data_IF_539595640094
#
_entry.id   IF_539595640094
#
_cell.length_a   1.000
_cell.length_b   1.000
_cell.length_c   1.000
_cell.angle_alpha   90.00
_cell.angle_beta   90.00
_cell.angle_gamma   90.00
#
_symmetry.space_group_name_H-M   'P 1'
#
loop_
_entity.id
_entity.type
_entity.pdbx_description
1 polymer ?
#
# COMPACT_ATOMS: atom_id res chain seq x y z
N UNK A 1 19.06 -16.92 8.62
CA UNK A 1 19.02 -16.66 10.01
C UNK A 1 17.94 -17.78 10.67
N UNK A 2 17.67 -17.70 11.96
CA UNK A 2 16.93 -18.36 12.40
C UNK A 2 15.41 -17.63 12.69
N UNK A 3 14.12 -17.91 12.98
CA UNK A 3 13.03 -16.76 12.73
C UNK A 3 13.24 -15.97 13.95
N UNK A 4 12.83 -14.76 14.01
CA UNK A 4 13.03 -14.03 15.00
C UNK A 4 12.26 -14.45 15.98
N UNK A 5 12.24 -14.52 17.25
CA UNK A 5 11.59 -15.29 18.49
C UNK A 5 10.17 -14.13 18.77
N UNK A 6 9.86 -13.19 18.31
CA UNK A 6 8.79 -12.86 18.51
C UNK A 6 7.94 -13.33 17.29
N UNK A 7 8.58 -13.23 16.05
CA UNK A 7 7.48 -14.43 15.15
C UNK A 7 7.18 -15.85 15.73
N UNK A 8 8.27 -16.71 16.27
CA UNK A 8 8.06 -17.86 16.52
C UNK A 8 7.25 -18.11 17.33
N UNK A 9 6.91 -17.04 18.65
CA UNK A 9 6.05 -17.16 19.24
C UNK A 9 4.26 -16.37 19.09
N UNK A 10 4.26 -15.79 17.68
CA UNK A 10 3.21 -15.24 16.99
C UNK A 10 2.60 -16.39 16.66
N UNK A 11 3.69 -17.42 15.30
CA UNK A 11 3.68 -18.76 15.04
C UNK A 11 3.03 -19.83 15.70
N UNK A 12 3.24 -20.04 16.62
CA UNK A 12 3.02 -20.81 18.10
C UNK A 12 1.21 -20.75 18.60
N UNK A 13 1.21 -19.37 18.66
CA UNK A 13 0.09 -18.81 19.34
C UNK A 13 -0.79 -18.97 17.86
N UNK A 14 -0.52 -18.58 16.83
CA UNK A 14 -1.81 -18.87 15.19
C UNK A 14 -1.79 -20.44 15.45
N UNK A 15 -1.09 -21.55 15.60
CA UNK A 15 -1.17 -23.05 15.24
C UNK A 15 -2.18 -23.53 16.61
N UNK A 16 -1.33 -22.93 17.35
CA UNK A 16 -2.59 -23.18 19.27
C UNK A 16 -3.97 -22.89 18.46
N UNK A 17 -4.43 -21.58 17.78
CA UNK A 17 -5.60 -21.47 17.57
C UNK A 17 -6.38 -22.39 16.36
N UNK A 18 -5.81 -22.71 15.55
CA UNK A 18 -6.76 -24.02 14.71
C UNK A 18 -7.14 -23.51 13.74
N UNK A 19 -6.72 -22.60 13.54
CA UNK A 19 -8.00 -21.78 12.33
C UNK A 19 -8.46 -22.73 11.36
N UNK A 20 -9.21 -22.48 11.09
CA UNK A 20 -9.75 -23.47 9.26
C UNK A 20 -8.97 -22.61 8.18
N UNK A 21 -7.97 -23.43 7.13
CA UNK A 21 -7.65 -22.40 6.23
C UNK A 21 -8.09 -21.39 5.23
N UNK A 22 -8.09 -20.62 4.98
CA UNK A 22 -8.49 -19.64 4.41
C UNK A 22 -9.68 -20.17 2.57
N UNK A 23 -8.73 -21.44 2.52
CA UNK A 23 -9.42 -22.05 1.08
C UNK A 23 -10.68 -22.78 1.71
N UNK A 24 -11.35 -23.03 2.87
CA UNK A 24 -11.79 -23.68 3.21
C UNK A 24 -13.52 -23.05 3.59
N UNK A 25 -12.90 -22.00 3.38
CA UNK A 25 -14.49 -20.72 4.21
C UNK A 25 -14.85 -19.54 2.61
N UNK A 26 -15.76 -19.02 2.96
CA UNK A 26 -16.04 -18.08 1.79
C UNK A 26 -15.60 -16.36 1.80
N UNK A 27 -15.73 -15.48 0.74
CA UNK A 27 -14.85 -14.30 1.60
C UNK A 27 -15.95 -13.44 2.75
N UNK A 28 -16.60 -13.72 2.60
CA UNK A 28 -17.25 -13.16 3.90
C UNK A 28 -17.15 -13.38 5.25
N UNK A 29 -16.74 -14.64 5.40
CA UNK A 29 -16.33 -15.39 6.86
C UNK A 29 -15.32 -15.26 7.00
N UNK A 30 -13.78 -15.39 5.82
CA UNK A 30 -12.59 -14.44 6.03
C UNK A 30 -12.97 -13.18 6.03
N UNK A 31 -13.11 -12.22 5.55
CA UNK A 31 -13.11 -10.89 5.90
C UNK A 31 -13.76 -10.50 7.56
N UNK A 32 -14.70 -11.45 7.92
CA UNK A 32 -15.42 -11.12 9.37
C UNK A 32 -14.33 -11.62 10.29
N UNK A 33 -13.62 -12.99 10.34
CA UNK A 33 -12.46 -13.43 10.60
C UNK A 33 -11.39 -12.35 10.62
N UNK A 34 -10.63 -11.72 9.81
CA UNK A 34 -9.53 -10.30 9.51
C UNK A 34 -9.92 -9.36 10.17
N UNK A 35 -11.21 -9.06 9.58
CA UNK A 35 -11.53 -7.41 10.88
C UNK A 35 -11.46 -7.98 12.71
N UNK A 36 -11.97 -9.53 13.20
CA UNK A 36 -11.67 -9.44 14.67
C UNK A 36 -10.37 -9.50 14.63
N UNK A 37 -9.74 -10.14 14.46
CA UNK A 37 -8.02 -10.60 14.70
C UNK A 37 -7.24 -9.07 14.26
N UNK A 38 -7.46 -8.49 13.63
CA UNK A 38 -7.11 -7.09 13.61
C UNK A 38 -7.22 -5.94 14.61
N UNK A 39 -8.84 -6.29 14.77
CA UNK A 39 -9.44 -5.30 16.13
C UNK A 39 -8.47 -5.82 17.49
N UNK A 40 -8.57 -7.12 17.78
CA UNK A 40 -7.91 -7.85 18.59
C UNK A 40 -5.92 -7.74 18.98
N UNK A 41 -5.59 -7.05 17.31
CA UNK A 41 -3.96 -7.39 17.49
C UNK A 41 -3.72 -5.43 17.30
N UNK A 42 -4.63 -4.37 17.28
CA UNK A 42 -4.44 -3.17 17.23
C UNK A 42 -4.34 -2.60 18.76
N UNK A 43 -3.42 -1.87 19.38
CA UNK A 43 -2.84 -1.01 20.48
C UNK A 43 -3.87 0.24 20.28
N UNK A 44 -3.67 1.25 21.35
CA UNK A 44 -4.32 2.64 20.63
C UNK A 44 -3.82 3.39 19.36
N UNK A 45 -4.56 3.67 18.64
CA UNK A 45 -3.78 4.15 17.40
C UNK A 45 -3.13 5.44 17.80
N UNK A 46 -2.03 5.08 16.90
CA UNK A 46 -1.06 6.46 17.27
C UNK A 46 -2.17 7.80 16.64
N UNK A 47 -1.88 8.54 17.34
CA UNK A 47 -2.45 10.00 16.87
C UNK A 47 -1.83 10.66 15.81
N UNK A 48 -2.82 11.09 14.71
CA UNK A 48 -2.78 12.08 13.95
C UNK A 48 -3.58 13.43 14.24
N UNK A 49 -3.01 14.47 13.37
CA UNK A 49 -3.75 15.95 13.35
C UNK A 49 -5.17 15.37 13.06
N UNK A 50 -5.74 14.97 12.20
CA UNK A 50 -6.65 14.86 11.52
C UNK A 50 -7.36 13.45 10.87
N UNK A 51 -8.61 13.08 11.15
CA UNK A 51 -8.80 11.75 9.86
C UNK A 51 -9.88 12.12 9.46
N UNK A 52 -10.14 11.98 8.45
CA UNK A 52 -11.23 12.09 7.44
C UNK A 52 -11.79 10.81 7.03
N UNK A 53 -13.15 10.69 6.34
CA UNK A 53 -13.30 9.89 5.83
C UNK A 53 -14.06 10.30 4.46
N UNK A 54 -14.31 9.87 3.02
CA UNK A 54 -14.71 10.83 1.59
C UNK A 54 -14.93 9.77 0.47
N UNK A 55 -15.59 10.19 -0.07
CA UNK A 55 -15.64 9.73 -1.72
C UNK A 55 -15.51 10.33 -2.59
N UNK A 56 -14.77 9.57 -3.33
CA UNK A 56 -14.13 10.45 -4.39
C UNK A 56 -14.30 10.14 -5.61
N UNK A 57 -15.38 10.57 -6.12
CA UNK A 57 -16.23 10.51 -7.50
C UNK A 57 -15.44 10.72 -8.80
N UNK A 58 -14.80 9.63 -9.37
CA UNK A 58 -13.83 9.11 -10.10
C UNK A 58 -14.34 8.53 -11.53
N UNK A 59 -13.34 8.51 -12.52
CA UNK A 59 -14.33 7.96 -14.03
C UNK A 59 -14.37 6.00 -13.29
N UNK A 60 -13.67 5.81 -12.60
CA UNK A 60 -13.84 3.76 -12.15
C UNK A 60 -15.39 3.88 -10.96
N UNK A 61 -15.74 5.04 -11.10
CA UNK A 61 -17.41 4.96 -10.24
C UNK A 61 -16.43 5.52 -8.95
N UNK A 62 -17.46 5.86 -7.94
CA UNK A 62 -17.44 5.88 -6.62
C UNK A 62 -16.25 4.97 -5.88
N UNK A 63 -15.19 6.07 -5.09
CA UNK A 63 -14.18 5.54 -4.31
C UNK A 63 -13.74 6.08 -3.09
N UNK A 64 -13.86 5.04 -2.10
CA UNK A 64 -14.11 5.50 -0.54
C UNK A 64 -12.85 5.57 -0.08
N UNK A 65 -12.29 6.80 0.44
CA UNK A 65 -10.76 7.02 1.41
C UNK A 65 -11.01 7.21 2.73
N UNK A 66 -10.11 6.99 2.50
CA UNK A 66 -9.55 7.39 4.68
C UNK A 66 -8.54 8.35 4.46
N UNK A 67 -8.28 9.71 4.93
CA UNK A 67 -7.22 10.46 4.85
C UNK A 67 -6.65 10.75 6.21
N UNK A 68 -5.73 11.04 6.09
CA UNK A 68 -4.61 11.39 7.28
C UNK A 68 -3.48 12.35 7.40
N UNK A 69 -3.61 13.39 8.56
CA UNK A 69 -2.94 14.63 8.59
C UNK A 69 -1.85 13.85 9.57
N UNK A 70 -0.60 14.01 9.22
CA UNK A 70 0.47 13.76 10.40
C UNK A 70 0.41 14.51 11.78
N UNK A 71 0.80 14.40 12.77
CA UNK A 71 0.94 15.01 13.90
C UNK A 71 1.63 16.03 13.74
N UNK A 72 1.16 17.57 14.72
CA UNK A 72 1.62 18.75 14.29
C UNK A 72 1.30 19.71 13.06
N UNK A 73 0.79 18.83 12.20
CA UNK A 73 -0.41 19.64 11.17
C UNK A 73 -1.50 20.74 11.61
N UNK A 74 -1.62 22.21 11.37
CA UNK A 74 -2.63 22.93 11.75
C UNK A 74 -3.99 22.34 11.36
N UNK A 75 -4.84 21.92 12.10
CA UNK A 75 -6.16 21.73 11.66
C UNK A 75 -6.45 22.80 11.50
N UNK A 76 -7.49 23.20 10.47
CA UNK A 76 -8.43 24.38 10.10
C UNK A 76 -9.19 24.68 9.10
N UNK A 77 -9.98 24.08 9.58
CA UNK A 77 -11.37 24.60 8.55
C UNK A 77 -10.92 26.07 7.84
N UNK A 78 -11.10 25.93 6.38
CA UNK A 78 -11.08 27.07 5.71
C UNK A 78 -12.62 27.16 5.53
N UNK A 79 -13.34 28.13 6.76
CA UNK A 79 -14.31 28.55 6.75
C UNK A 79 -14.90 29.52 5.60
N UNK A 80 -15.81 28.95 4.84
CA UNK A 80 -16.08 30.04 3.64
C UNK A 80 -16.43 31.32 4.43
N UNK A 81 -15.77 32.37 4.85
CA UNK A 81 -16.07 34.08 4.86
C UNK A 81 -16.45 34.38 3.99
N UNK A 82 -18.43 34.39 3.88
CA UNK A 82 -19.25 35.44 2.69
C UNK A 82 -17.85 36.52 3.33
N UNK A 83 -18.17 37.41 1.82
CA UNK A 83 -17.24 38.69 1.65
C UNK A 83 -18.07 39.93 1.94
N UNK A 84 -17.85 40.16 3.21
CA UNK A 84 -18.10 41.49 3.68
C UNK A 84 -16.84 42.11 3.85
N UNK A 85 -16.81 43.63 3.03
CA UNK A 85 -15.80 44.04 3.14
C UNK A 85 -14.97 44.78 4.53
N UNK A 86 -13.96 44.43 4.82
CA UNK A 86 -13.14 45.65 5.46
C UNK A 86 -11.90 44.95 4.80
N UNK A 87 -10.83 46.07 4.92
CA UNK A 87 -9.31 45.91 4.76
C UNK A 87 -9.00 45.80 6.10
N UNK A 88 -8.48 44.90 6.16
CA UNK A 88 -7.43 44.16 7.26
C UNK A 88 -6.63 43.29 6.86
N UNK A 89 -5.52 43.45 6.53
CA UNK A 89 -4.58 42.51 6.14
C UNK A 89 -4.08 41.89 7.30
N UNK A 90 -4.72 40.49 7.00
CA UNK A 90 -4.81 39.29 8.23
C UNK A 90 -4.09 38.64 7.45
N UNK A 91 -2.30 38.08 7.40
CA UNK A 91 -1.64 37.15 7.11
C UNK A 91 -1.60 36.04 7.28
N UNK A 92 -2.86 34.94 6.96
CA UNK A 92 -3.02 34.11 6.66
C UNK A 92 -1.31 33.55 6.59
N UNK A 93 -0.50 32.94 7.18
CA UNK A 93 0.52 32.16 7.11
C UNK A 93 -0.06 31.07 6.25
N UNK A 94 -0.03 30.80 5.34
CA UNK A 94 -0.40 29.81 3.80
C UNK A 94 0.71 28.66 4.30
N UNK A 95 0.49 27.49 5.20
CA UNK A 95 1.17 26.46 5.33
C UNK A 95 1.58 25.73 3.72
N UNK A 96 2.98 25.61 3.65
CA UNK A 96 2.93 24.77 2.50
C UNK A 96 2.53 23.32 2.38
N UNK A 97 1.49 23.47 1.34
CA UNK A 97 1.37 21.95 0.96
C UNK A 97 2.09 20.65 0.73
N UNK A 98 1.59 19.67 2.07
CA UNK A 98 2.10 18.77 1.92
C UNK A 98 2.10 18.22 1.20
N UNK A 99 3.39 17.12 1.13
CA UNK A 99 3.36 15.83 0.23
C UNK A 99 2.31 14.95 0.49
N UNK A 100 1.99 13.95 -0.59
CA UNK A 100 0.69 12.89 -0.41
C UNK A 100 1.26 11.54 -0.65
N UNK A 101 1.27 10.47 0.25
CA UNK A 101 0.96 8.92 0.34
C UNK A 101 -0.51 8.59 -0.28
N UNK A 102 -0.52 8.09 -1.45
CA UNK A 102 -1.64 7.17 -1.66
C UNK A 102 -1.64 5.58 -1.42
N UNK A 103 -1.77 5.06 -0.72
CA UNK A 103 -2.09 4.11 -0.45
C UNK A 103 -2.91 2.69 -0.10
N UNK A 104 -2.51 1.72 -0.63
CA UNK A 104 -3.00 0.52 -0.74
C UNK A 104 -3.05 -0.72 -0.19
N UNK A 105 -3.68 -1.33 0.91
CA UNK A 105 -3.83 -2.07 1.77
C UNK A 105 -3.86 -3.39 0.99
N UNK A 106 -3.09 -4.53 1.88
CA UNK A 106 -2.83 -5.54 1.45
C UNK A 106 -4.60 -6.53 1.57
N UNK A 107 -4.17 -7.97 1.61
CA UNK A 107 -5.19 -8.95 1.46
C UNK A 107 -5.82 -9.77 0.32
N UNK A 108 -4.80 -10.03 -0.51
CA UNK A 108 -5.00 -10.48 -1.73
C UNK A 108 -6.24 -10.22 -2.84
N UNK A 109 -6.60 -8.87 -2.88
CA UNK A 109 -7.48 -7.83 -3.27
C UNK A 109 -9.12 -8.67 -2.86
N UNK A 110 -9.15 -9.72 -1.50
CA UNK A 110 -10.27 -10.35 -1.32
C UNK A 110 -10.81 -9.62 -0.10
N UNK A 111 -9.97 -9.54 0.89
CA UNK A 111 -9.55 -9.19 2.47
C UNK A 111 -9.00 -7.30 2.11
N UNK A 112 -8.85 -7.16 3.53
CA UNK A 112 -8.62 -5.71 4.38
C UNK A 112 -9.53 -4.99 4.10
N UNK A 113 -9.64 -3.53 4.61
CA UNK A 113 -9.96 -2.17 4.22
C UNK A 113 -9.70 -1.35 5.02
N UNK A 114 -9.71 -0.52 4.95
CA UNK A 114 -9.34 1.13 6.07
C UNK A 114 -9.28 0.99 7.41
N UNK A 115 -10.28 -0.25 8.05
CA UNK A 115 -10.00 -0.05 9.67
C UNK A 115 -8.59 -0.80 9.41
N UNK A 116 -8.69 -2.27 9.10
CA UNK A 116 -7.44 -2.94 9.25
C UNK A 116 -6.06 -2.75 8.93
N UNK A 117 -5.86 -1.40 8.24
CA UNK A 117 -4.94 -0.90 8.19
C UNK A 117 -4.71 0.40 8.47
N UNK A 118 -5.57 1.05 9.44
CA UNK A 118 -5.17 2.33 10.00
C UNK A 118 -4.14 2.40 10.94
N UNK A 119 -3.88 1.64 11.66
CA UNK A 119 -2.69 1.74 12.35
C UNK A 119 -1.32 2.01 11.49
N UNK A 120 -1.02 1.08 10.13
CA UNK A 120 -0.45 1.57 9.28
C UNK A 120 -0.24 2.72 8.54
N UNK A 121 -1.39 3.10 8.25
CA UNK A 121 -1.26 4.31 7.65
C UNK A 121 -1.03 5.65 8.77
N UNK A 122 -1.67 5.47 9.91
CA UNK A 122 -1.27 6.16 10.71
C UNK A 122 0.42 6.66 10.64
N UNK A 123 1.26 5.27 11.20
CA UNK A 123 2.47 5.61 11.31
C UNK A 123 3.19 6.19 9.79
N UNK A 124 2.47 5.90 8.65
CA UNK A 124 3.14 6.39 7.62
C UNK A 124 3.12 7.91 7.58
N UNK A 125 1.77 8.15 7.96
CA UNK A 125 1.63 9.75 7.92
C UNK A 125 2.12 10.56 8.61
N UNK A 126 2.64 9.87 9.82
CA UNK A 126 3.57 10.81 11.01
C UNK A 126 5.33 10.24 10.58
N UNK A 127 5.50 9.27 10.55
CA UNK A 127 6.43 9.18 9.99
C UNK A 127 7.47 9.71 8.85
N UNK A 128 6.78 9.82 7.43
CA UNK A 128 7.05 10.57 6.58
C UNK A 128 6.65 12.10 6.70
N UNK A 129 5.92 12.42 7.73
CA UNK A 129 5.36 13.64 7.51
C UNK A 129 4.79 14.85 6.23
N UNK A 130 3.80 13.68 5.99
CA UNK A 130 2.69 13.08 4.86
C UNK A 130 1.39 13.02 4.84
N UNK A 131 0.47 13.47 3.96
CA UNK A 131 -0.73 13.81 4.28
C UNK A 131 -0.94 11.67 3.64
N UNK A 132 -1.05 10.73 4.26
CA UNK A 132 -1.77 9.69 3.49
C UNK A 132 -3.31 9.16 3.08
N UNK A 133 -4.03 8.93 2.23
CA UNK A 133 -4.82 9.01 1.77
C UNK A 133 -4.38 7.26 1.12
N UNK A 134 -5.89 6.49 2.64
CA UNK A 134 -6.03 4.81 2.03
C UNK A 134 -7.26 5.02 1.50
N UNK A 135 -7.02 4.13 0.38
CA UNK A 135 -8.04 3.49 -0.91
C UNK A 135 -8.69 2.37 -0.19
N UNK A 136 -9.75 2.67 -0.01
CA UNK A 136 -10.59 1.18 0.37
C UNK A 136 -11.18 0.96 -1.53
N UNK A 137 -10.41 0.62 -2.50
CA UNK A 137 -10.75 -0.15 -3.68
C UNK A 137 -11.60 -1.54 -3.40
N UNK A 138 -12.23 -1.30 -5.08
CA UNK A 138 -13.04 -2.34 -4.86
C UNK A 138 -12.74 -3.86 -4.83
N UNK A 139 -13.58 -4.85 -3.62
CA UNK A 139 -12.63 -6.20 -3.33
C UNK A 139 -13.74 -7.20 -4.13
N UNK A 140 -12.57 -8.19 -4.93
CA UNK A 140 -12.78 -9.43 -5.16
C UNK A 140 -13.83 -10.60 -4.34
N UNK A 141 -14.90 -11.73 -4.51
CA UNK A 141 -15.38 -12.02 -5.88
C UNK A 141 -16.16 -11.30 -6.70
N UNK A 142 -16.89 -9.67 -5.83
CA UNK A 142 -17.88 -8.78 -6.20
C UNK A 142 -17.19 -8.06 -7.18
N UNK A 143 -16.26 -7.71 -7.77
CA UNK A 143 -15.51 -6.87 -8.23
C UNK A 143 -14.29 -7.73 -8.94
N UNK A 144 -13.84 -8.39 -9.80
CA UNK A 144 -12.71 -9.19 -10.44
C UNK A 144 -12.26 -8.34 -11.11
N UNK A 145 -10.80 -8.25 -11.62
CA UNK A 145 -9.81 -7.84 -12.52
C UNK A 145 -10.49 -7.97 -13.82
N UNK A 146 -10.08 -6.32 -14.20
CA UNK A 146 -9.59 -5.31 -13.41
C UNK A 146 -10.22 -3.76 -12.69
N UNK A 147 -10.82 -4.35 -11.77
CA UNK A 147 -11.92 -3.64 -10.80
C UNK A 147 -10.91 -2.47 -10.70
N UNK A 148 -10.08 -3.27 -10.00
CA UNK A 148 -8.83 -2.79 -8.36
C UNK A 148 -7.85 -2.06 -9.26
N UNK A 149 -6.67 -2.21 -10.62
CA UNK A 149 -5.94 -1.58 -10.75
C UNK A 149 -6.54 -0.12 -11.40
N UNK A 150 -7.93 -0.17 -12.28
CA UNK A 150 -8.59 1.12 -12.35
C UNK A 150 -9.44 2.03 -11.30
N UNK A 151 -9.95 1.61 -10.54
CA UNK A 151 -9.93 2.27 -9.09
C UNK A 151 -8.63 2.83 -8.31
N UNK A 152 -7.96 2.02 -8.23
CA UNK A 152 -6.25 2.74 -7.83
C UNK A 152 -5.78 3.30 -8.76
N UNK A 153 -5.85 3.27 -9.67
CA UNK A 153 -5.13 4.76 -11.22
C UNK A 153 -6.32 5.67 -10.81
N UNK A 154 -7.49 5.43 -10.93
CA UNK A 154 -8.89 6.81 -11.03
C UNK A 154 -8.50 7.48 -9.72
N UNK A 155 -8.38 6.74 -8.28
CA UNK A 155 -7.97 7.59 -7.26
C UNK A 155 -6.93 8.38 -6.70
N UNK A 156 -5.71 7.82 -7.50
CA UNK A 156 -4.07 8.46 -7.84
C UNK A 156 -4.88 9.92 -8.59
N UNK A 157 -5.61 9.42 -9.75
CA UNK A 157 -5.49 10.68 -10.91
C UNK A 157 -6.08 12.23 -9.98
N UNK A 158 -7.54 11.48 -9.41
CA UNK A 158 -8.59 12.14 -8.46
C UNK A 158 -7.39 13.25 -7.62
N UNK A 159 -6.81 12.56 -6.96
CA UNK A 159 -6.42 13.13 -6.26
C UNK A 159 -5.18 14.20 -6.65
N UNK A 160 -4.38 14.07 -7.59
CA UNK A 160 -3.85 15.27 -8.09
C UNK A 160 -4.10 16.09 -8.87
N UNK A 161 -5.50 15.83 -9.20
CA UNK A 161 -6.37 17.03 -10.26
C UNK A 161 -6.96 17.89 -8.82
N UNK A 162 -7.24 17.55 -7.74
CA UNK A 162 -8.06 18.05 -6.61
C UNK A 162 -6.93 18.11 -5.30
N UNK A 163 -5.79 18.43 -5.74
CA UNK A 163 -4.61 18.46 -4.85
C UNK A 163 -5.21 19.75 -4.07
N UNK A 164 -5.18 20.81 -4.23
CA UNK A 164 -5.42 22.08 -3.92
C UNK A 164 -7.03 21.85 -2.65
N UNK A 165 -7.71 21.20 -3.10
CA UNK A 165 -9.05 21.13 -2.13
C UNK A 165 -8.09 19.88 -0.87
N UNK A 166 -7.09 19.21 -1.05
CA UNK A 166 -6.56 18.01 -0.33
C UNK A 166 -5.61 18.68 0.31
N UNK A 167 -5.24 19.87 0.12
CA UNK A 167 -4.08 20.78 0.68
C UNK A 167 -2.67 19.81 0.43
N UNK A 168 -2.33 19.30 -0.64
CA UNK A 168 -1.15 18.33 -0.84
C UNK A 168 -0.97 19.50 -2.01
N UNK A 169 0.58 18.77 -2.43
CA UNK A 169 1.24 19.11 -3.61
C UNK A 169 1.40 17.70 -4.51
N UNK A 170 0.84 18.39 -5.74
CA UNK A 170 0.41 17.07 -6.86
C UNK A 170 1.96 16.65 -7.31
N UNK A 171 2.96 17.67 -7.11
CA UNK A 171 4.22 17.44 -7.83
C UNK A 171 5.14 16.65 -6.67
N UNK A 172 4.67 16.23 -5.34
CA UNK A 172 5.00 14.85 -4.54
C UNK A 172 4.13 14.06 -3.88
N UNK A 173 3.73 13.41 -5.55
CA UNK A 173 2.52 12.22 -4.99
C UNK A 173 3.45 10.73 -4.79
N UNK A 174 3.42 9.84 -3.66
CA UNK A 174 4.13 8.81 -3.76
C UNK A 174 3.01 7.66 -3.32
N UNK A 175 3.09 6.38 -4.69
CA UNK A 175 2.41 5.52 -4.00
C UNK A 175 2.74 4.76 -3.13
N UNK A 176 1.84 3.71 -2.14
CA UNK A 176 2.56 3.01 -1.27
C UNK A 176 1.45 1.65 -1.12
N UNK A 177 2.16 0.64 -0.57
CA UNK A 177 1.22 -0.55 -0.15
C UNK A 177 1.70 -1.67 0.00
N UNK A 178 0.87 -2.58 0.83
CA UNK A 178 1.43 -4.00 1.20
C UNK A 178 1.04 -5.26 0.45
N UNK A 179 1.63 -6.49 0.48
CA UNK A 179 1.27 -7.44 -0.39
C UNK A 179 0.53 -7.14 -1.76
N UNK A 180 -0.46 -7.25 -1.85
CA UNK A 180 -1.38 -7.42 -2.87
C UNK A 180 -1.88 -5.81 -2.85
N UNK A 181 -1.90 -4.69 -2.12
CA UNK A 181 -1.75 -3.32 -1.82
C UNK A 181 -0.19 -2.93 -2.67
N UNK A 182 0.85 -3.42 -2.56
CA UNK A 182 2.20 -3.59 -2.75
C UNK A 182 1.96 -3.86 -4.40
N UNK A 183 1.41 -4.86 -5.00
CA UNK A 183 1.31 -4.96 -6.09
C UNK A 183 0.83 -3.92 -7.16
N UNK A 184 -0.85 -3.28 -6.17
CA UNK A 184 -1.26 -2.21 -6.87
C UNK A 184 -0.60 -1.08 -6.73
N UNK A 185 0.31 -0.78 -6.18
CA UNK A 185 0.57 0.62 -5.54
C UNK A 185 1.63 0.62 -7.09
N UNK A 186 2.34 -0.64 -7.79
CA UNK A 186 3.21 -0.91 -8.95
C UNK A 186 2.12 -1.07 -9.99
N UNK A 187 1.61 -1.14 -9.85
CA UNK A 187 0.53 -1.66 -11.45
C UNK A 187 0.28 -0.10 -11.43
N UNK A 188 -0.45 0.83 -10.36
CA UNK A 188 -0.60 2.42 -10.46
C UNK A 188 0.35 2.99 -11.25
N UNK A 189 1.53 2.60 -10.91
CA UNK A 189 2.62 3.71 -11.79
C UNK A 189 2.83 3.04 -13.37
N UNK A 190 2.33 1.64 -13.36
CA UNK A 190 2.57 0.90 -14.82
C UNK A 190 1.39 2.16 -15.63
N UNK A 191 0.22 2.07 -14.93
CA UNK A 191 -0.70 2.78 -15.82
C UNK A 191 -0.69 4.45 -15.69
N UNK A 192 -0.11 5.01 -14.88
CA UNK A 192 0.26 6.43 -14.92
C UNK A 192 0.82 6.59 -16.00
N UNK A 193 2.28 5.71 -16.37
CA UNK A 193 3.21 5.80 -17.40
C UNK A 193 1.93 5.75 -18.77
N UNK A 194 1.37 4.61 -18.59
CA UNK A 194 0.88 4.70 -20.23
C UNK A 194 -0.02 5.40 -20.26
N UNK A 195 -0.62 6.21 -19.59
CA UNK A 195 -1.66 7.20 -19.40
C UNK A 195 -0.97 8.83 -20.01
N UNK A 196 0.21 8.80 -19.55
CA UNK A 196 0.90 9.90 -19.37
C UNK A 196 0.72 10.96 -18.09
N UNK A 197 0.19 10.44 -16.94
CA UNK A 197 -0.29 11.00 -15.81
C UNK A 197 -0.55 10.38 -15.18
N UNK A 198 -1.69 10.33 -13.69
CA UNK A 198 -0.75 11.79 -12.74
C UNK A 198 1.11 11.72 -12.76
N UNK A 199 1.67 12.49 -12.61
CA UNK A 199 2.98 12.01 -11.96
C UNK A 199 2.77 11.28 -10.12
N UNK A 200 3.97 10.69 -10.53
CA UNK A 200 4.01 9.60 -9.35
C UNK A 200 5.37 9.79 -9.18
N UNK A 201 6.07 10.20 -8.11
CA UNK A 201 7.00 10.59 -7.87
C UNK A 201 8.38 9.08 -7.85
N UNK A 202 7.62 8.47 -6.72
CA UNK A 202 7.66 7.51 -5.46
C UNK A 202 7.05 6.26 -5.68
N UNK A 203 7.75 5.16 -5.51
CA UNK A 203 6.80 3.52 -4.90
C UNK A 203 7.42 3.22 -3.69
N UNK A 204 6.24 2.87 -2.94
CA UNK A 204 7.02 2.30 -1.93
C UNK A 204 6.36 1.00 -1.51
N UNK A 205 7.03 -0.12 -1.80
CA UNK A 205 6.44 -1.30 -2.50
C UNK A 205 6.75 -2.31 -0.85
N UNK A 206 5.88 -3.05 -0.23
CA UNK A 206 6.22 -3.51 1.20
C UNK A 206 5.50 -5.22 1.07
N UNK A 207 6.61 -6.01 0.86
CA UNK A 207 6.59 -7.48 0.51
C UNK A 207 5.04 -7.63 -0.43
N UNK A 208 5.78 -7.43 -1.56
CA UNK A 208 4.79 -6.98 -2.56
C UNK A 208 4.31 -8.36 -3.13
N UNK A 209 3.06 -8.54 -3.33
CA UNK A 209 2.34 -9.30 -4.39
C UNK A 209 2.66 -9.51 -6.13
N UNK A 210 4.19 -9.37 -6.92
CA UNK A 210 4.41 -9.23 -7.63
C UNK A 210 4.29 -10.56 -9.17
N UNK A 211 3.64 -11.51 -8.97
CA UNK A 211 4.27 -12.89 -9.76
C UNK A 211 3.01 -13.79 -9.73
N UNK A 212 1.64 -13.42 -10.46
CA UNK A 212 0.75 -14.93 -10.36
C UNK A 212 0.89 -16.32 -10.85
N UNK A 213 1.89 -16.30 -11.48
CA UNK A 213 2.34 -17.40 -11.96
C UNK A 213 2.78 -18.29 -10.86
N UNK A 214 3.24 -17.93 -9.62
CA UNK A 214 3.56 -18.65 -8.34
C UNK A 214 4.82 -19.80 -8.82
N UNK A 215 5.69 -19.56 -9.42
CA UNK A 215 6.83 -20.14 -9.70
C UNK A 215 8.38 -20.30 -9.41
N UNK A 216 8.23 -19.15 -8.33
CA UNK A 216 9.30 -18.40 -8.00
C UNK A 216 10.16 -19.57 -7.03
N UNK A 217 11.28 -19.58 -6.48
CA UNK A 217 12.06 -20.36 -5.58
C UNK A 217 10.97 -20.25 -3.93
N UNK A 218 11.15 -19.06 -3.76
CA UNK A 218 10.41 -18.64 -2.26
C UNK A 218 8.85 -19.46 -1.90
N UNK A 219 8.46 -18.93 -3.03
CA UNK A 219 6.55 -20.24 -3.20
C UNK A 219 6.97 -20.94 -3.14
N UNK A 220 7.94 -22.23 -3.44
CA UNK A 220 7.83 -23.27 -3.51
C UNK A 220 8.68 -23.94 -2.54
N UNK A 221 9.41 -23.14 -1.59
CA UNK A 221 10.40 -23.20 -0.88
C UNK A 221 9.71 -23.41 0.75
N UNK A 222 8.71 -21.66 0.61
CA UNK A 222 7.87 -21.22 1.80
C UNK A 222 6.79 -21.32 2.19
N UNK A 223 5.93 -21.93 0.86
CA UNK A 223 5.02 -21.87 1.22
C UNK A 223 4.11 -22.68 1.93
N UNK A 224 3.17 -22.06 3.23
CA UNK A 224 2.54 -23.07 4.19
C UNK A 224 3.33 -23.23 5.09
N UNK A 225 4.53 -22.66 4.80
CA UNK A 225 5.58 -23.26 6.52
C UNK A 225 5.40 -22.04 7.64
N UNK A 226 5.09 -21.17 7.02
CA UNK A 226 5.36 -19.28 7.78
C UNK A 226 4.17 -18.48 7.57
N UNK A 227 3.08 -18.87 8.35
CA UNK A 227 1.73 -18.07 8.68
C UNK A 227 0.89 -18.61 7.36
N UNK A 228 0.42 -17.66 7.01
CA UNK A 228 -1.09 -18.10 6.48
C UNK A 228 -0.77 -17.99 4.33
N UNK A 229 0.38 -18.23 3.83
CA UNK A 229 0.47 -18.14 2.64
C UNK A 229 1.13 -19.19 2.63
N UNK A 230 -0.55 -19.90 2.11
CA UNK A 230 -0.31 -21.48 1.54
C UNK A 230 -0.67 -21.49 0.04
N UNK A 231 0.10 -22.58 -0.67
CA UNK A 231 -0.72 -22.72 -2.01
C UNK A 231 -2.27 -22.59 -2.49
N UNK A 232 -2.94 -22.92 -1.21
CA UNK A 232 -3.77 -23.26 -1.35
C UNK A 232 -5.29 -21.80 -1.21
N UNK A 233 -4.45 -21.24 -0.07
CA UNK A 233 -4.93 -19.97 0.05
C UNK A 233 -4.41 -18.54 -0.63
N UNK A 234 -3.49 -19.08 -1.75
CA UNK A 234 -2.84 -18.33 -2.75
C UNK A 234 -3.83 -18.62 -3.77
N UNK A 235 -4.39 -19.92 -4.28
CA UNK A 235 -4.85 -20.56 -5.58
C UNK A 235 -6.62 -19.80 -4.92
N UNK A 236 -6.85 -20.04 -3.90
CA UNK A 236 -8.62 -19.33 -3.33
C UNK A 236 -8.40 -18.16 -3.48
N UNK A 237 -7.47 -16.96 -3.52
CA UNK A 237 -7.41 -15.51 -3.57
C UNK A 237 -7.56 -15.51 -5.57
N UNK A 238 -6.34 -16.35 -6.09
CA UNK A 238 -6.36 -16.01 -7.48
C UNK A 238 -7.82 -15.92 -8.44
N UNK A 239 -8.52 -17.19 -7.91
CA UNK A 239 -10.13 -17.64 -8.27
C UNK A 239 -11.23 -16.97 -7.86
N UNK A 240 -11.06 -16.27 -7.02
CA UNK A 240 -11.99 -14.68 -6.32
C UNK A 240 -11.41 -13.48 -7.32
N UNK A 241 -10.05 -13.48 -7.37
CA UNK A 241 -9.73 -12.43 -8.06
C UNK A 241 -9.54 -12.14 -9.25
N UNK A 242 -9.70 -13.56 -9.97
CA UNK A 242 -9.15 -13.65 -11.89
C UNK A 242 -10.29 -13.88 -12.31
N UNK A 243 -10.90 -13.53 -13.59
CA UNK A 243 -11.48 -14.71 -14.22
C UNK A 243 -11.66 -15.72 -15.23
N UNK A 244 -9.85 -15.35 -15.88
CA UNK A 244 -9.69 -16.52 -16.44
C UNK A 244 -8.18 -16.48 -16.13
N UNK A 245 -7.84 -18.07 -16.18
CA UNK A 245 -6.22 -18.29 -15.62
C UNK A 245 -4.81 -17.37 -16.38
N UNK A 246 -5.63 -17.34 -17.85
CA UNK A 246 -4.80 -16.34 -18.45
C UNK A 246 -4.45 -14.88 -18.15
N UNK A 247 -4.84 -14.41 -17.54
CA UNK A 247 -5.27 -12.97 -16.81
C UNK A 247 -3.87 -13.04 -15.62
N UNK A 248 -2.94 -13.97 -15.39
CA UNK A 248 -1.98 -14.72 -14.78
C UNK A 248 -0.93 -13.74 -15.48
N UNK A 249 -1.04 -14.14 -16.67
CA UNK A 249 -0.19 -13.28 -17.61
C UNK A 249 -0.08 -12.20 -17.51
N UNK A 250 -0.85 -11.04 -16.94
CA UNK A 250 -1.00 -9.76 -17.85
C UNK A 250 -0.67 -9.02 -16.90
N UNK A 251 0.35 -7.81 -17.47
CA UNK A 251 1.41 -7.24 -16.43
C UNK A 251 -0.04 -6.12 -15.43
N UNK A 252 -0.57 -5.97 -15.29
CA UNK A 252 -1.35 -5.14 -14.38
C UNK A 252 -2.05 -6.24 -13.02
N UNK A 253 -1.83 -7.27 -13.96
CA UNK A 253 -2.07 -8.46 -12.36
C UNK A 253 -0.52 -8.60 -11.94
N UNK A 254 0.76 -9.48 -12.72
CA UNK A 254 1.62 -10.03 -12.42
C UNK A 254 3.06 -8.58 -13.18
N UNK A 255 2.83 -7.59 -12.41
CA UNK A 255 4.13 -6.86 -12.41
C UNK A 255 5.49 -6.91 -12.99
N UNK A 256 5.53 -7.95 -12.42
CA UNK A 256 6.92 -8.61 -12.50
C UNK A 256 7.02 -9.17 -14.37
N UNK A 257 6.36 -8.98 -15.02
CA UNK A 257 6.64 -9.47 -16.15
C UNK A 257 5.81 -8.43 -17.29
N UNK A 258 5.75 -7.53 -16.59
CA UNK A 258 6.15 -5.97 -17.68
C UNK A 258 7.39 -6.02 -18.47
N UNK A 259 7.05 -6.04 -19.53
CA UNK A 259 8.61 -6.06 -20.06
C UNK A 259 9.71 -4.77 -20.41
N UNK A 260 9.34 -3.60 -20.10
CA UNK A 260 9.72 -2.44 -19.71
C UNK A 260 9.86 -1.62 -18.69
N UNK A 261 10.10 -1.64 -18.05
CA UNK A 261 10.32 -1.12 -16.78
C UNK A 261 11.11 0.38 -16.98
N UNK A 262 11.57 1.11 -17.89
CA UNK A 262 11.72 2.44 -17.93
C UNK A 262 11.06 3.53 -17.43
N UNK A 263 11.40 4.54 -16.84
CA UNK A 263 11.07 5.13 -16.55
C UNK A 263 9.43 5.42 -15.81
N UNK A 264 9.59 4.55 -14.74
CA UNK A 264 8.96 4.05 -13.52
C UNK A 264 9.76 5.22 -12.39
N UNK A 265 8.55 5.25 -11.38
CA UNK A 265 9.52 5.99 -10.73
C UNK A 265 10.39 5.40 -9.31
N UNK A 266 11.66 6.33 -8.84
CA UNK A 266 11.83 5.42 -7.77
C UNK A 266 11.52 4.47 -6.78
N UNK A 267 11.87 3.41 -6.24
CA UNK A 267 11.35 2.64 -6.03
C UNK A 267 11.72 2.25 -4.28
N UNK A 268 11.42 1.79 -3.15
CA UNK A 268 11.96 0.89 -1.97
C UNK A 268 10.97 0.04 -1.76
N UNK A 269 11.74 -1.13 -1.57
CA UNK A 269 11.07 -2.26 -1.52
C UNK A 269 11.15 -3.52 -0.31
N UNK A 270 10.28 -3.37 0.20
CA UNK A 270 10.60 -4.28 1.63
C UNK A 270 10.26 -6.07 1.43
N UNK A 271 11.05 -6.51 1.90
CA UNK A 271 10.80 -8.00 1.60
C UNK A 271 10.76 -8.90 3.03
N UNK A 272 10.46 -9.85 3.48
CA UNK A 272 10.71 -10.82 4.71
C UNK A 272 11.73 -12.20 3.84
N UNK A 273 12.51 -12.54 5.19
CA UNK A 273 13.18 -13.62 4.67
C UNK A 273 12.49 -14.74 4.65
N UNK A 274 11.55 -14.85 5.32
CA UNK A 274 10.69 -16.15 5.49
C UNK A 274 9.21 -16.04 4.97
N UNK A 275 9.28 -15.66 3.80
CA UNK A 275 7.70 -15.09 2.79
C UNK A 275 7.94 -15.56 1.41
N UNK A 276 7.18 -16.26 1.22
CA UNK A 276 6.41 -17.01 -0.14
C UNK A 276 6.99 -16.33 -0.99
N UNK A 277 6.62 -14.36 -0.85
CA UNK A 277 6.86 -13.76 -2.14
C UNK A 277 7.94 -12.65 -2.43
N UNK A 278 9.09 -13.45 -0.65
CA UNK A 278 10.30 -12.82 -1.19
C UNK A 278 10.89 -12.73 -2.63
N UNK A 279 11.41 -13.77 -3.06
CA UNK A 279 11.86 -13.67 -4.42
C UNK A 279 11.63 -12.61 -5.21
N UNK A 280 9.75 -12.76 -5.39
CA UNK A 280 9.68 -11.83 -6.87
C UNK A 280 9.50 -10.40 -6.55
N UNK A 281 9.43 -9.73 -5.01
CA UNK A 281 9.57 -8.48 -5.00
C UNK A 281 11.33 -8.15 -4.71
N UNK A 282 12.35 -8.84 -4.48
CA UNK A 282 13.48 -8.74 -5.17
C UNK A 282 13.79 -8.30 -6.75
N UNK A 283 13.03 -10.05 -7.18
CA UNK A 283 13.58 -9.82 -8.62
C UNK A 283 13.01 -8.42 -9.04
N UNK A 284 12.08 -7.85 -8.50
CA UNK A 284 11.58 -6.74 -9.01
C UNK A 284 12.37 -5.43 -9.00
N UNK A 285 13.00 -5.54 -7.87
CA UNK A 285 13.91 -4.57 -7.55
C UNK A 285 15.15 -4.54 -8.81
N UNK A 286 15.49 -5.87 -9.12
CA UNK A 286 17.23 -6.10 -9.99
C UNK A 286 16.76 -5.45 -11.29
N UNK A 287 15.11 -5.89 -11.77
CA UNK A 287 14.41 -5.27 -12.92
C UNK A 287 14.35 -4.30 -13.03
N UNK A 288 13.98 -3.58 -11.73
CA UNK A 288 14.17 -1.58 -12.10
C UNK A 288 15.38 -1.01 -11.91
N UNK A 289 16.27 -1.87 -11.50
CA UNK A 289 17.00 -1.26 -11.15
C UNK A 289 18.21 -1.27 -12.79
N UNK A 290 18.25 -2.92 -13.56
CA UNK A 290 18.95 -2.96 -14.66
C UNK A 290 18.03 -2.30 -16.02
N UNK A 291 16.68 -1.11 -15.67
CA UNK A 291 15.56 -0.70 -16.55
C UNK A 291 16.67 0.68 -15.87
N UNK A 292 17.36 1.11 -14.97
CA UNK A 292 18.30 2.41 -14.60
C UNK A 292 17.01 3.06 -14.19
N UNK A 293 16.47 2.75 -13.05
CA UNK A 293 15.15 2.65 -12.11
C UNK A 293 16.07 3.08 -10.56
N UNK A 294 16.10 4.31 -10.34
CA UNK A 294 16.66 3.74 -8.51
C UNK A 294 15.81 3.41 -7.30
N UNK A 295 16.34 1.91 -6.97
CA UNK A 295 15.85 1.24 -6.34
C UNK A 295 16.66 0.91 -5.16
N UNK A 296 15.65 1.16 -3.98
CA UNK A 296 16.52 0.10 -2.47
C UNK A 296 15.63 -1.29 -1.99
N UNK A 297 16.33 -2.47 -2.23
CA UNK A 297 15.62 -3.44 -1.67
C UNK A 297 15.86 -3.95 -0.37
N UNK A 298 15.01 -4.28 0.77
CA UNK A 298 15.61 -4.27 2.22
C UNK A 298 14.78 -5.16 2.25
N UNK A 299 15.91 -6.49 2.74
CA UNK A 299 15.24 -7.88 3.69
C UNK A 299 15.52 -7.47 4.69
N UNK A 300 14.48 -8.27 5.54
CA UNK A 300 13.89 -8.35 7.26
C UNK A 300 14.26 -9.58 6.95
N UNK A 301 15.68 -9.76 7.63
CA UNK A 301 15.95 -11.48 8.53
C UNK A 301 15.16 -11.91 9.50
N UNK A 302 14.48 -13.26 9.43
CA UNK A 302 14.04 -13.89 10.66
C UNK A 302 12.30 -13.35 10.62
N UNK A 303 11.87 -12.36 10.15
CA UNK A 303 10.41 -11.86 9.75
C UNK A 303 9.79 -12.86 8.41
N UNK A 304 8.48 -12.62 8.68
CA UNK A 304 7.72 -13.48 7.75
C UNK A 304 6.53 -12.31 7.10
N UNK A 305 5.79 -12.94 5.79
CA UNK A 305 4.88 -11.85 5.54
C UNK A 305 3.62 -11.06 6.41
N UNK A 306 3.67 -9.74 6.25
CA UNK A 306 2.75 -8.72 7.21
C UNK A 306 3.39 -8.66 8.12
N UNK A 307 4.34 -8.69 8.71
CA UNK A 307 5.16 -8.21 9.49
C UNK A 307 5.20 -7.07 10.37
N UNK A 308 4.88 -6.33 9.09
CA UNK A 308 4.92 -4.28 9.44
C UNK A 308 3.18 -4.34 10.13
N UNK A 309 2.40 -5.18 10.24
CA UNK A 309 0.99 -4.86 10.72
C UNK A 309 1.13 -5.89 12.17
N UNK A 310 1.98 -5.93 12.64
CA UNK A 310 2.49 -7.25 13.96
C UNK A 310 3.29 -6.28 14.86
N UNK A 311 3.46 -6.30 16.12
CA UNK A 311 3.71 -5.54 17.06
C UNK A 311 5.30 -6.43 17.37
N UNK A 312 5.99 -6.81 16.23
CA UNK A 312 7.35 -7.06 16.25
C UNK A 312 8.47 -5.70 16.27
N UNK A 313 9.74 -5.85 17.11
CA UNK A 313 10.50 -4.69 16.79
C UNK A 313 10.69 -4.37 15.27
N UNK A 314 11.23 -5.53 14.89
CA UNK A 314 11.71 -5.19 13.30
C UNK A 314 10.91 -4.40 12.19
N UNK A 315 9.47 -4.95 12.63
CA UNK A 315 8.32 -3.93 11.97
C UNK A 315 8.27 -2.53 12.53
N UNK A 316 9.33 -1.88 14.00
CA UNK A 316 8.91 -0.64 13.84
C UNK A 316 9.81 0.05 12.97
N UNK A 317 11.31 -0.87 12.44
CA UNK A 317 12.43 -0.55 12.29
C UNK A 317 11.98 -0.68 10.61
N UNK A 318 11.32 -1.45 9.77
CA UNK A 318 10.77 -1.40 8.81
C UNK A 318 10.41 -0.25 8.33
N UNK A 319 9.11 0.31 9.53
CA UNK A 319 8.44 1.60 9.21
C UNK A 319 8.92 2.84 9.25
N UNK A 320 10.18 2.68 9.90
CA UNK A 320 11.31 4.13 10.04
C UNK A 320 11.85 4.00 9.05
N UNK A 321 12.35 2.76 8.26
CA UNK A 321 13.02 3.34 7.09
C UNK A 321 12.05 3.33 5.94
N UNK A 322 11.13 3.02 5.82
CA UNK A 322 10.38 3.28 5.00
C UNK A 322 9.95 4.83 4.61
N UNK A 323 9.53 4.80 6.30
CA UNK A 323 8.79 6.91 6.23
C UNK A 323 10.49 7.62 6.12
N UNK A 324 11.38 7.52 6.04
CA UNK A 324 12.94 7.80 5.77
C UNK A 324 12.96 7.67 4.25
N UNK A 325 12.63 7.14 3.71
CA UNK A 325 12.89 6.51 2.08
C UNK A 325 11.75 7.99 1.53
N UNK A 326 10.42 7.61 1.76
CA UNK A 326 9.47 8.94 1.58
C UNK A 326 10.13 10.12 2.33
N UNK A 327 10.45 10.33 3.04
CA UNK A 327 10.92 11.73 3.53
C UNK A 327 12.03 12.24 2.65
N UNK A 328 13.23 11.73 2.19
CA UNK A 328 14.03 11.57 1.01
C UNK A 328 13.58 11.91 -0.02
N UNK A 329 12.74 11.27 -0.23
CA UNK A 329 11.85 11.46 -1.64
C UNK A 329 11.03 12.91 -1.73
N UNK A 330 10.60 13.22 -0.98
CA UNK A 330 9.69 14.32 -1.17
C UNK A 330 10.73 15.43 -0.30
N UNK A 331 12.14 15.44 0.39
CA UNK A 331 12.85 16.88 0.52
C UNK A 331 13.58 17.20 -0.67
N UNK A 332 14.08 15.92 -1.56
CA UNK A 332 14.62 16.12 -2.86
C UNK A 332 14.44 17.24 -3.52
N UNK A 333 12.94 17.46 -3.64
CA UNK A 333 12.37 18.27 -4.49
C UNK A 333 12.59 17.89 -6.03
N UNK A 334 12.46 16.75 -6.29
CA UNK A 334 12.37 16.07 -7.59
C UNK A 334 11.12 16.73 -8.43
N UNK A 335 11.40 17.40 -9.10
CA UNK A 335 10.42 18.06 -10.34
C UNK A 335 10.16 16.96 -11.37
N UNK A 336 8.72 16.99 -11.88
CA UNK A 336 8.83 16.49 -12.88
C UNK A 336 9.61 16.59 -14.09
N UNK A 337 10.35 15.25 -14.74
CA UNK A 337 11.28 15.51 -15.90
C UNK A 337 9.95 15.63 -17.12
N UNK A 338 10.49 17.12 -17.66
CA UNK A 338 9.30 17.64 -18.76
C UNK A 338 10.15 16.90 -19.64
#
# INVERSE_FOLDING_TARGET
MPLHPQVQAHLDRLAAANFAGLHTVTPEVARAGARRLSAASVGEPEPVAEVTERVLGTDAGDVPVRIYRPAGTPTGVVGATEATGATGVSGTTGARPLPVVVFFHGGGYVLGDLDSHDGLARALANGSQSVVVSVDYPLAPENKFPAQPNAGYAATAWIADHAAELRVDPSRIAVAGDSAGGNLAGVVTLKARANGGPYIGFQLLIYPDLDFRRTNHSITELAGQYGNITREAQQWFMNHYLTTEAEKLHPLVSPLLEPDLTALPPAHIITAEYDALRDEGEEYGRRLAAAGVPVTVKRYDGMIHEFLRHPFDDAKVAIDDATTALRRFFDSGAVPRS
#
